data_IF_165028352978
#
_entry.id   IF_165028352978
#
_cell.length_a   1.000
_cell.length_b   1.000
_cell.length_c   1.000
_cell.angle_alpha   90.00
_cell.angle_beta   90.00
_cell.angle_gamma   90.00
#
_symmetry.space_group_name_H-M   'P 1'
#
loop_
_entity.id
_entity.type
_entity.pdbx_description
1 polymer ?
#
# COMPACT_ATOMS: atom_id res chain seq x y z
N UNK A 1 -13.63 1.58 7.98
CA UNK A 1 -13.37 1.84 6.32
C UNK A 1 -11.98 2.48 5.94
N UNK A 2 -10.93 2.43 4.96
CA UNK A 2 -10.46 3.16 4.70
C UNK A 2 -10.40 4.47 4.44
N UNK A 3 -10.17 5.92 4.43
CA UNK A 3 -10.36 6.80 4.02
C UNK A 3 -9.34 7.02 2.72
N UNK A 4 -9.62 8.07 1.97
CA UNK A 4 -8.40 8.60 0.60
C UNK A 4 -7.59 9.04 1.05
N UNK A 5 -7.38 9.43 2.61
CA UNK A 5 -5.94 10.41 2.99
C UNK A 5 -5.14 8.87 3.78
N UNK A 6 -5.79 7.98 3.48
CA UNK A 6 -4.99 6.63 4.07
C UNK A 6 -4.31 5.92 2.97
N UNK A 7 -4.28 6.52 1.91
CA UNK A 7 -3.63 5.68 0.88
C UNK A 7 -2.66 6.75 -0.05
N UNK A 8 -1.38 5.87 0.25
CA UNK A 8 -0.29 6.47 0.07
C UNK A 8 0.47 6.05 -1.34
N UNK A 9 0.13 6.56 -2.72
CA UNK A 9 1.10 5.96 -3.63
C UNK A 9 2.69 6.69 -3.63
N UNK A 10 3.30 5.65 -3.98
CA UNK A 10 4.95 6.27 -4.09
C UNK A 10 5.20 6.42 -5.52
N UNK A 11 6.21 7.59 -5.65
CA UNK A 11 6.23 8.12 -6.99
C UNK A 11 7.56 8.65 -6.84
N UNK A 12 7.94 7.98 -8.45
CA UNK A 12 9.71 8.34 -8.30
C UNK A 12 10.29 9.92 -8.48
N UNK A 13 11.26 10.00 -8.88
CA UNK A 13 11.79 11.44 -8.73
C UNK A 13 11.71 12.01 -9.92
N UNK A 14 10.52 11.45 -10.96
CA UNK A 14 10.13 12.25 -12.10
C UNK A 14 8.60 12.43 -11.81
N UNK A 15 8.17 12.19 -10.83
CA UNK A 15 6.87 12.14 -10.22
C UNK A 15 5.88 11.15 -10.93
N UNK A 16 6.70 10.13 -11.56
CA UNK A 16 5.44 9.12 -11.78
C UNK A 16 5.70 7.53 -10.84
N UNK A 17 4.22 6.89 -10.76
CA UNK A 17 4.09 6.03 -9.68
C UNK A 17 5.09 4.58 -9.99
N UNK A 18 6.00 4.40 -9.01
CA UNK A 18 6.48 3.46 -8.94
C UNK A 18 5.72 2.33 -8.96
N UNK A 19 4.57 1.80 -9.20
CA UNK A 19 3.57 0.46 -8.79
C UNK A 19 3.88 0.16 -7.26
N UNK A 20 4.43 0.56 -6.38
CA UNK A 20 4.06 0.65 -5.08
C UNK A 20 2.87 1.53 -4.56
N UNK A 21 2.57 0.85 -3.01
CA UNK A 21 1.60 2.37 -2.26
C UNK A 21 1.53 1.50 -0.91
N UNK A 22 1.06 2.28 -0.55
CA UNK A 22 0.83 1.92 0.83
C UNK A 22 -0.36 2.53 1.75
N UNK A 23 -0.99 1.81 2.36
CA UNK A 23 -2.48 1.82 2.50
C UNK A 23 -2.42 1.46 4.65
N UNK A 24 -2.81 2.65 5.02
CA UNK A 24 -3.22 2.51 6.43
C UNK A 24 -4.40 2.22 6.92
N UNK A 25 -4.54 1.36 7.96
CA UNK A 25 -5.84 0.85 8.61
C UNK A 25 -6.31 1.52 9.91
N UNK A 26 -7.04 1.72 10.27
CA UNK A 26 -7.85 1.92 11.52
C UNK A 26 -7.09 0.69 13.00
N UNK A 27 -7.41 -0.04 12.20
CA UNK A 27 -6.53 -1.27 13.56
C UNK A 27 -6.18 -2.05 13.03
N UNK A 28 -5.58 -2.83 13.71
CA UNK A 28 -4.34 -4.14 13.46
C UNK A 28 -5.51 -5.37 12.86
N UNK A 29 -6.47 -5.41 13.30
CA UNK A 29 -7.44 -6.37 12.92
C UNK A 29 -7.84 -6.32 11.47
N UNK A 30 -8.04 -5.46 11.26
CA UNK A 30 -8.64 -4.71 9.41
C UNK A 30 -7.75 -5.46 8.49
N UNK A 31 -6.00 -4.78 9.16
CA UNK A 31 -5.73 -5.05 8.20
C UNK A 31 -4.71 -6.19 8.18
N UNK A 32 -5.14 -7.57 9.18
CA UNK A 32 -3.99 -8.51 9.07
C UNK A 32 -6.03 -9.67 8.24
N UNK A 33 -7.24 -9.21 8.38
CA UNK A 33 -7.99 -9.28 7.25
C UNK A 33 -7.73 -9.00 6.47
N UNK A 34 -7.24 -8.33 5.52
CA UNK A 34 -7.22 -7.32 4.09
C UNK A 34 -5.97 -8.66 3.72
N UNK A 35 -4.58 -8.76 4.67
CA UNK A 35 -3.77 -9.17 4.38
C UNK A 35 -3.80 -10.87 3.90
N UNK A 36 -5.18 -11.35 4.66
CA UNK A 36 -5.44 -12.78 4.54
C UNK A 36 -5.96 -12.64 3.14
N UNK A 37 -6.55 -12.02 2.49
CA UNK A 37 -7.08 -12.05 1.47
C UNK A 37 -6.12 -12.08 0.07
N UNK A 38 -4.36 -12.28 0.13
CA UNK A 38 -3.55 -12.51 -0.56
C UNK A 38 -3.33 -13.58 -1.09
N UNK A 39 -4.13 -14.38 -0.25
CA UNK A 39 -4.03 -16.11 -0.62
C UNK A 39 -3.66 -16.76 -1.95
N UNK A 40 -4.87 -15.75 -2.58
CA UNK A 40 -4.76 -16.44 -4.07
C UNK A 40 -4.42 -15.68 -4.86
N UNK A 41 -3.64 -15.02 -5.02
CA UNK A 41 -2.36 -14.28 -6.03
C UNK A 41 -4.05 -13.16 -6.68
N UNK A 42 -4.41 -11.89 -5.58
CA UNK A 42 -5.21 -10.92 -6.27
C UNK A 42 -5.01 -10.70 -7.14
N UNK A 43 -6.06 -10.52 -7.97
CA UNK A 43 -5.78 -9.42 -9.63
C UNK A 43 -6.37 -7.90 -9.18
N UNK A 44 -6.21 -7.09 -9.57
CA UNK A 44 -7.00 -6.07 -10.25
C UNK A 44 -6.97 -5.71 -11.67
N UNK A 45 -7.66 -6.43 -12.30
CA UNK A 45 -8.04 -5.91 -13.74
C UNK A 45 -6.96 -7.07 -14.31
N UNK A 46 -5.42 -6.45 -14.95
CA UNK A 46 -4.71 -7.51 -15.73
C UNK A 46 -3.33 -7.33 -14.71
N UNK A 47 -3.55 -6.75 -13.61
CA UNK A 47 -2.64 -6.61 -12.78
C UNK A 47 -2.76 -7.39 -11.56
N UNK A 48 -1.27 -7.55 -11.27
CA UNK A 48 -1.22 -8.67 -9.87
C UNK A 48 -0.80 -7.90 -8.96
N UNK A 49 -1.48 -7.83 -7.62
CA UNK A 49 -1.00 -7.09 -6.11
C UNK A 49 -0.45 -8.09 -5.33
N UNK A 50 0.24 -7.97 -4.85
CA UNK A 50 0.74 -8.43 -3.46
C UNK A 50 1.18 -7.64 -2.45
N UNK A 51 0.64 -8.31 -1.54
CA UNK A 51 0.01 -7.39 0.00
C UNK A 51 1.46 -7.93 0.96
N UNK A 52 1.94 -6.69 1.92
CA UNK A 52 2.67 -6.83 2.73
C UNK A 52 2.47 -6.00 4.21
N UNK A 53 3.00 -6.67 5.40
CA UNK A 53 2.79 -6.21 6.13
C UNK A 53 3.74 -4.93 6.50
N UNK A 54 3.81 -3.53 6.96
CA UNK A 54 4.27 -2.46 6.81
C UNK A 54 4.52 -1.77 7.90
N UNK A 55 5.16 -0.72 8.51
CA UNK A 55 5.43 -0.06 9.52
C UNK A 55 4.58 1.86 8.78
N UNK A 56 4.56 2.60 9.85
CA UNK A 56 4.68 4.30 9.81
C UNK A 56 5.93 4.54 8.86
N UNK A 57 6.84 4.37 9.71
CA UNK A 57 8.15 4.45 9.04
C UNK A 57 8.45 4.48 7.91
N UNK A 58 8.27 2.99 7.58
CA UNK A 58 8.37 2.71 6.38
C UNK A 58 8.07 3.20 5.11
N UNK A 59 6.81 3.59 4.91
CA UNK A 59 5.85 4.53 4.78
C UNK A 59 6.51 5.46 4.03
N UNK A 60 6.35 6.33 5.23
CA UNK A 60 7.07 8.03 5.46
C UNK A 60 8.31 8.07 4.39
N UNK A 61 9.62 6.83 4.99
CA UNK A 61 10.12 7.29 3.96
C UNK A 61 10.17 7.01 2.52
N UNK A 62 9.10 5.81 2.52
CA UNK A 62 9.12 5.59 0.74
C UNK A 62 8.25 6.79 0.06
N UNK A 63 7.60 7.87 0.97
CA UNK A 63 6.80 8.35 0.37
C UNK A 63 7.49 9.42 0.20
N UNK A 64 8.64 10.16 1.50
CA UNK A 64 9.82 11.38 1.36
C UNK A 64 10.75 11.03 -0.04
N UNK A 65 10.68 9.58 -0.51
CA UNK A 65 11.75 9.05 -1.95
C UNK A 65 11.41 9.87 -3.08
N UNK A 66 10.19 9.94 -3.30
CA UNK A 66 9.44 10.60 -4.54
C UNK A 66 9.09 11.76 -4.74
N UNK A 67 9.34 12.10 -4.06
CA UNK A 67 9.29 13.93 -3.76
C UNK A 67 10.55 14.56 -4.01
#
# INVERSE_FOLDING_TARGET
>A
MVSEDSIHFTMNAEGRPTGEAFVEFANAEDSKAAMAKDRNRMTLGSRYIELFPSSVEEMDAAVSRGR
#
